data_IF_967269933868
#
_entry.id   IF_967269933868
#
_cell.length_a   1.000
_cell.length_b   1.000
_cell.length_c   1.000
_cell.angle_alpha   90.00
_cell.angle_beta   90.00
_cell.angle_gamma   90.00
#
_symmetry.space_group_name_H-M   'P 1'
#
loop_
_entity.id
_entity.type
_entity.pdbx_description
1 polymer ?
#
# COMPACT_ATOMS: atom_id res chain seq x y z
N UNK A 1 -11.09 -8.99 10.36
CA UNK A 1 -9.91 -9.26 10.57
C UNK A 1 -8.88 -7.39 9.83
N UNK A 2 -8.93 -6.72 10.49
CA UNK A 2 -7.90 -5.65 9.48
C UNK A 2 -6.67 -6.17 9.16
N UNK A 3 -6.30 -5.94 7.97
CA UNK A 3 -4.64 -6.19 7.22
C UNK A 3 -4.20 -4.96 7.27
N UNK A 4 -3.53 -4.32 7.74
CA UNK A 4 -2.14 -3.16 7.07
C UNK A 4 -1.68 -3.48 6.39
N UNK A 5 -1.59 -2.59 5.34
CA UNK A 5 -0.70 -2.35 4.08
C UNK A 5 0.58 -1.25 4.17
N UNK A 6 1.63 -2.47 3.94
CA UNK A 6 2.34 -0.74 3.81
C UNK A 6 3.35 -0.64 2.35
N UNK A 7 3.55 0.70 1.93
CA UNK A 7 4.25 1.10 1.02
C UNK A 7 6.00 1.40 1.38
N UNK A 8 6.71 0.52 0.74
CA UNK A 8 8.11 1.03 1.42
C UNK A 8 8.92 1.03 0.42
N UNK A 9 9.93 2.09 0.32
CA UNK A 9 10.70 1.96 -0.64
C UNK A 9 11.80 1.76 -0.71
N UNK A 10 12.72 0.98 -1.33
CA UNK A 10 13.91 -0.14 -1.42
C UNK A 10 14.32 0.23 -2.82
N UNK A 11 15.55 0.35 -2.68
CA UNK A 11 16.25 0.34 -4.31
C UNK A 11 15.71 0.93 -5.53
N UNK A 12 15.37 1.97 -5.23
CA UNK A 12 14.20 2.77 -6.24
C UNK A 12 13.17 2.51 -6.78
N UNK A 13 12.42 1.07 -5.89
CA UNK A 13 10.85 0.75 -6.19
C UNK A 13 10.45 1.41 -4.95
N UNK A 14 9.06 0.93 -5.36
CA UNK A 14 8.28 1.01 -4.15
C UNK A 14 7.64 -0.59 -3.69
N UNK A 15 7.76 -1.43 -2.98
CA UNK A 15 7.17 -2.21 -2.55
C UNK A 15 6.01 -2.11 -1.76
N UNK A 16 4.84 -3.31 -1.60
CA UNK A 16 3.79 -3.27 -1.41
C UNK A 16 3.48 -4.41 -0.62
N UNK A 17 3.44 -4.25 0.74
CA UNK A 17 3.78 -5.56 2.03
C UNK A 17 2.70 -5.79 2.85
N UNK A 18 2.10 -6.99 2.99
CA UNK A 18 1.05 -6.92 3.87
C UNK A 18 1.70 -7.11 5.36
N UNK A 19 0.61 -7.03 6.73
CA UNK A 19 1.17 -7.27 8.03
C UNK A 19 2.19 -8.24 8.33
N UNK A 20 2.37 -9.72 7.40
CA UNK A 20 3.69 -10.51 7.66
C UNK A 20 4.58 -10.38 7.06
N UNK A 21 4.69 -9.31 6.24
CA UNK A 21 5.63 -9.05 5.31
C UNK A 21 5.86 -9.19 4.07
N UNK A 22 4.51 -9.74 3.64
CA UNK A 22 4.83 -10.78 2.54
C UNK A 22 4.86 -9.77 1.08
N UNK A 23 5.36 -9.94 0.59
CA UNK A 23 5.45 -8.77 -0.68
C UNK A 23 4.63 -9.30 -2.13
N UNK A 24 3.55 -7.75 -1.89
CA UNK A 24 2.37 -8.15 -2.88
C UNK A 24 2.94 -7.44 -3.99
N UNK A 25 3.85 -6.42 -4.00
CA UNK A 25 4.27 -6.28 -5.80
C UNK A 25 5.24 -5.49 -5.23
N UNK A 26 5.79 -5.14 -6.71
CA UNK A 26 6.72 -3.47 -6.54
C UNK A 26 6.08 -2.43 -7.39
N UNK A 27 6.56 -1.30 -7.46
CA UNK A 27 5.93 -0.51 -8.20
C UNK A 27 7.06 0.77 -8.36
N UNK A 28 6.74 1.27 -9.43
CA UNK A 28 7.67 2.44 -10.03
C UNK A 28 7.43 3.40 -9.39
N UNK A 29 6.72 3.79 -8.09
CA UNK A 29 6.23 4.58 -7.74
C UNK A 29 5.51 4.97 -6.74
N UNK A 30 5.56 5.78 -5.58
CA UNK A 30 4.75 5.81 -4.42
C UNK A 30 3.18 5.74 -4.97
N UNK A 31 2.35 6.41 -6.00
CA UNK A 31 1.05 6.56 -6.47
C UNK A 31 0.76 5.30 -7.11
N UNK A 32 1.80 4.43 -7.66
CA UNK A 32 1.30 3.25 -8.21
C UNK A 32 0.87 2.52 -7.73
N UNK A 33 1.82 2.36 -5.89
CA UNK A 33 1.79 1.55 -5.19
C UNK A 33 0.51 1.82 -4.17
N UNK A 34 0.25 2.67 -3.96
CA UNK A 34 -1.21 3.26 -3.49
C UNK A 34 -2.43 2.67 -4.36
N UNK A 35 -2.11 2.96 -5.96
CA UNK A 35 -3.14 2.57 -6.40
C UNK A 35 -3.62 0.85 -6.46
N UNK A 36 -2.56 0.14 -6.09
CA UNK A 36 -2.37 -1.44 -6.13
C UNK A 36 -3.19 -1.29 -4.67
N UNK A 37 -2.53 -0.46 -3.46
CA UNK A 37 -3.45 -1.11 -2.32
C UNK A 37 -4.77 -0.65 -2.43
N UNK A 38 -5.46 0.30 -2.78
CA UNK A 38 -6.71 0.35 -3.25
C UNK A 38 -7.38 -0.82 -3.92
N UNK A 39 -6.86 -1.12 -4.62
CA UNK A 39 -7.37 -2.68 -5.28
C UNK A 39 -7.90 -3.82 -4.27
N UNK A 40 -6.73 -4.12 -3.05
CA UNK A 40 -6.95 -4.67 -2.44
C UNK A 40 -7.92 -3.91 -1.54
N UNK A 41 -8.04 -2.89 -0.74
CA UNK A 41 -9.26 -2.27 -0.42
C UNK A 41 -10.42 -2.60 -0.60
N UNK A 42 -10.77 -2.63 -2.19
CA UNK A 42 -11.88 -3.01 -2.73
C UNK A 42 -12.54 -4.66 -2.72
N UNK A 43 -11.67 -5.45 -2.62
CA UNK A 43 -12.08 -7.05 -2.02
C UNK A 43 -13.07 -7.20 -0.67
N UNK A 44 -12.79 -6.44 0.21
CA UNK A 44 -13.06 -6.29 1.39
C UNK A 44 -14.58 -4.74 1.25
N UNK A 45 -14.60 -3.99 0.61
CA UNK A 45 -15.01 -2.46 0.25
C UNK A 45 -14.92 -1.58 1.26
N UNK A 46 -13.73 -2.35 2.14
CA UNK A 46 -13.16 -1.37 3.29
C UNK A 46 -12.22 -0.31 2.97
N UNK A 47 -12.09 0.98 3.72
CA UNK A 47 -11.08 1.57 3.32
C UNK A 47 -9.83 0.83 4.20
N UNK A 48 -8.43 1.56 3.96
CA UNK A 48 -7.57 1.02 4.67
C UNK A 48 -6.37 1.62 4.91
N UNK A 49 -5.82 1.37 5.88
CA UNK A 49 -4.39 2.32 6.76
C UNK A 49 -3.49 2.02 6.04
N UNK A 50 -2.90 2.72 5.14
CA UNK A 50 -1.47 1.90 4.72
C UNK A 50 -0.56 3.02 5.35
N UNK A 51 0.44 1.89 5.94
CA UNK A 51 1.89 3.05 6.45
C UNK A 51 2.99 3.28 4.91
N UNK A 52 3.55 4.02 4.65
CA UNK A 52 4.21 4.00 4.15
C UNK A 52 5.64 4.77 4.53
N UNK A 53 7.02 4.48 4.01
CA UNK A 53 8.08 4.67 4.50
C UNK A 53 8.99 5.00 3.12
N UNK A 54 9.48 5.85 2.99
CA UNK A 54 10.37 6.58 2.44
C UNK A 54 11.84 6.32 2.02
N UNK A 55 12.43 6.57 1.33
CA UNK A 55 14.31 6.60 0.70
C UNK A 55 14.86 6.74 2.13
N UNK A 56 14.55 7.78 2.91
CA UNK A 56 15.16 8.43 4.19
C UNK A 56 15.16 7.39 5.10
N UNK A 57 13.92 6.50 5.41
CA UNK A 57 13.45 5.97 6.31
C UNK A 57 12.33 6.82 7.17
N UNK A 58 11.48 7.82 6.50
CA UNK A 58 10.53 8.37 7.48
C UNK A 58 9.40 7.91 7.09
N UNK A 59 8.59 7.63 8.09
CA UNK A 59 7.04 6.99 7.90
C UNK A 59 5.70 8.01 7.28
N UNK A 60 5.26 7.66 7.12
CA UNK A 60 4.07 8.60 6.45
C UNK A 60 2.68 7.29 7.11
N UNK A 61 1.46 8.05 6.79
CA UNK A 61 -0.01 7.46 6.98
C UNK A 61 -0.99 8.04 5.83
N UNK A 62 -1.40 6.98 5.27
CA UNK A 62 -2.22 6.81 4.61
C UNK A 62 -4.02 6.13 4.54
N UNK A 63 -4.85 6.72 4.17
CA UNK A 63 -6.30 6.21 4.17
C UNK A 63 -6.19 5.76 2.72
N UNK A 64 -6.48 4.36 2.18
CA UNK A 64 -6.96 4.55 0.90
C UNK A 64 -8.23 3.97 0.86
N UNK A 65 -9.35 4.25 -0.16
CA UNK A 65 -10.21 4.01 -0.11
C UNK A 65 -10.82 3.05 -1.23
N UNK A 66 -11.76 2.34 -0.77
CA UNK A 66 -11.81 0.79 -1.98
C UNK A 66 -12.51 1.74 -3.38
N UNK A 67 -11.98 1.27 -4.10
CA UNK A 67 -12.46 1.98 -5.65
C UNK A 67 -13.79 1.51 -5.91
N UNK A 68 -14.86 2.91 -6.77
CA UNK A 68 -16.17 2.35 -7.30
C UNK A 68 -15.89 0.97 -8.39
N UNK A 69 -17.41 0.24 -8.08
CA UNK A 69 -17.55 -0.73 -8.69
C UNK A 69 -18.15 -0.36 -10.22
N UNK A 70 -17.43 0.53 -10.94
CA UNK A 70 -18.20 0.89 -12.64
C UNK A 70 -17.36 0.08 -13.59
#
# INVERSE_FOLDING_TARGET
MMSELAVVARSGRWMLVDQDDAELGAYGSKAEALEAAGDFARVDQEPRHVLIQDDAGDWDEAFVAPRPLN
#
